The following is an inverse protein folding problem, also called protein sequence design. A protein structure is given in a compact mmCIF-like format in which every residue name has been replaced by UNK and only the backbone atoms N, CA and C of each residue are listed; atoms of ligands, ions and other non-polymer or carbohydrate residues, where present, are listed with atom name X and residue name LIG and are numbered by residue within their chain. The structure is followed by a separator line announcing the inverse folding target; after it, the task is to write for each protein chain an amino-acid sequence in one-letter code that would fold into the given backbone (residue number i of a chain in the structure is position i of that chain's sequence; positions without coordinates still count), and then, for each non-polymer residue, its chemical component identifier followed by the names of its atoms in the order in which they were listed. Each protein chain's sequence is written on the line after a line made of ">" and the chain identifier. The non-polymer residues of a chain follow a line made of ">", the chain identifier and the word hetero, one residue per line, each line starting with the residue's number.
data_IF_363910487181
#
_entry.id   IF_363910487181
#
_cell.length_a   1.000
_cell.length_b   1.000
_cell.length_c   1.000
_cell.angle_alpha   90.00
_cell.angle_beta   90.00
_cell.angle_gamma   90.00
#
_symmetry.space_group_name_H-M   'P 1'
#
loop_
_entity.id
_entity.type
_entity.pdbx_description
1 polymer ?
#
# COMPACT_ATOMS: atom_id res chain seq x y z
N UNK A 1 -4.81 -14.14 22.03
CA UNK A 1 -5.86 -14.78 20.50
C UNK A 1 -5.52 -15.91 20.56
N UNK A 2 -6.66 -16.59 20.51
CA UNK A 2 -6.32 -17.76 20.08
C UNK A 2 -6.15 -18.09 18.70
N UNK A 3 -5.59 -19.15 18.13
CA UNK A 3 -4.43 -19.25 17.10
C UNK A 3 -5.02 -19.48 15.62
N UNK A 4 -6.76 -20.13 16.04
CA UNK A 4 -7.45 -19.42 14.98
C UNK A 4 -7.91 -17.73 14.40
N UNK A 5 -8.16 -17.23 15.37
CA UNK A 5 -8.32 -15.99 15.56
C UNK A 5 -6.79 -15.06 14.85
N UNK A 6 -5.91 -15.75 15.02
CA UNK A 6 -4.28 -14.84 14.48
C UNK A 6 -4.19 -14.93 12.92
N UNK A 7 -4.93 -15.82 12.28
CA UNK A 7 -5.33 -15.89 10.82
C UNK A 7 -5.99 -15.54 10.25
N UNK A 8 -7.06 -15.32 10.88
CA UNK A 8 -8.00 -14.58 10.15
C UNK A 8 -8.01 -12.80 10.57
N UNK A 9 -7.59 -12.55 11.43
CA UNK A 9 -7.08 -11.06 11.82
C UNK A 9 -5.91 -11.03 10.17
N UNK A 10 -4.96 -11.93 10.01
CA UNK A 10 -4.06 -11.57 9.21
C UNK A 10 -4.41 -11.53 7.81
N UNK A 11 -5.19 -12.44 7.48
CA UNK A 11 -5.97 -12.28 6.54
C UNK A 11 -6.71 -10.70 6.49
N UNK A 12 -7.64 -10.47 7.33
CA UNK A 12 -8.44 -9.08 7.32
C UNK A 12 -7.39 -8.32 7.34
N UNK A 13 -6.69 -8.12 7.45
CA UNK A 13 -5.39 -7.01 7.50
C UNK A 13 -5.21 -6.73 6.17
N UNK A 14 -4.66 -7.96 5.67
CA UNK A 14 -3.91 -7.76 3.90
C UNK A 14 -5.42 -7.45 3.03
N UNK A 15 -6.29 -7.89 3.14
CA UNK A 15 -7.83 -7.52 2.49
C UNK A 15 -7.80 -5.94 2.30
N UNK A 16 -7.92 -5.38 3.88
CA UNK A 16 -8.17 -4.04 4.08
C UNK A 16 -6.79 -3.23 3.61
N UNK A 17 -5.76 -3.91 3.58
CA UNK A 17 -4.72 -2.93 2.88
C UNK A 17 -4.83 -2.70 1.24
N UNK A 18 -5.53 -3.94 0.85
CA UNK A 18 -6.02 -3.73 -0.73
C UNK A 18 -6.67 -3.18 -0.88
N UNK A 19 -7.84 -2.95 -0.14
CA UNK A 19 -8.48 -1.93 -0.10
C UNK A 19 -8.68 -0.82 -0.27
N UNK A 20 -7.49 -0.31 0.82
CA UNK A 20 -7.05 0.77 0.52
C UNK A 20 -6.00 1.39 -0.12
N UNK A 21 -4.88 0.40 -0.64
CA UNK A 21 -4.47 0.77 -1.54
C UNK A 21 -4.34 1.26 -2.84
N UNK A 22 -5.34 0.01 -3.01
CA UNK A 22 -5.68 0.01 -5.02
C UNK A 22 -6.41 1.28 -5.94
N UNK A 23 -7.37 1.81 -4.71
CA UNK A 23 -7.95 3.29 -4.80
C UNK A 23 -6.98 4.07 -4.68
N UNK A 24 -6.04 4.33 -3.85
CA UNK A 24 -5.22 5.15 -3.77
C UNK A 24 -4.32 5.08 -4.54
N UNK A 25 -3.65 4.49 -5.11
CA UNK A 25 -3.06 4.09 -6.04
C UNK A 25 -3.44 4.71 -7.36
N UNK A 26 -4.26 4.29 -7.58
CA UNK A 26 -5.19 4.47 -8.49
C UNK A 26 -5.74 6.24 -8.65
N UNK A 27 -6.06 7.14 -7.86
CA UNK A 27 -6.32 8.14 -7.59
C UNK A 27 -5.16 8.70 -7.85
N UNK A 28 -3.98 8.75 -7.18
CA UNK A 28 -2.62 9.50 -7.26
C UNK A 28 -1.98 9.34 -9.10
N UNK A 29 -2.31 8.13 -9.67
CA UNK A 29 -1.73 8.10 -10.98
C UNK A 29 -2.30 9.11 -11.77
N UNK A 30 -4.15 9.09 -12.00
CA UNK A 30 -5.00 9.80 -12.41
C UNK A 30 -4.53 11.77 -11.95
N UNK A 31 -3.93 11.38 -10.52
CA UNK A 31 -4.25 12.78 -10.01
C UNK A 31 -3.01 13.61 -10.94
N UNK A 32 -1.85 12.45 -11.27
CA UNK A 32 -0.24 13.13 -11.54
C UNK A 32 -0.69 13.11 -12.88
N UNK A 33 -1.82 12.54 -13.77
CA UNK A 33 -1.63 12.54 -15.15
C UNK A 33 -2.61 14.37 -15.38
N UNK A 34 -3.19 14.59 -14.86
CA UNK A 34 -4.22 15.39 -14.96
C UNK A 34 -2.68 16.74 -14.31
N UNK A 35 -2.23 16.81 -13.56
CA UNK A 35 -1.21 17.65 -13.39
C UNK A 35 0.09 17.73 -14.65
N UNK A 36 -0.09 16.78 -15.43
CA UNK A 36 1.28 17.10 -16.16
C UNK A 36 0.22 17.73 -17.64
N UNK A 37 -1.17 17.76 -17.40
CA UNK A 37 -2.13 18.75 -18.35
C UNK A 37 -1.57 19.66 -18.18
N UNK A 38 -2.17 20.10 -16.73
CA UNK A 38 -2.43 21.31 -16.69
C UNK A 38 -1.32 22.47 -16.22
N UNK A 39 -0.39 21.57 -15.61
CA UNK A 39 1.35 22.30 -15.55
C UNK A 39 1.69 22.81 -16.68
N UNK A 40 1.37 21.93 -17.97
CA UNK A 40 1.72 22.64 -19.54
C UNK A 40 1.26 23.67 -20.11
N UNK A 41 0.02 23.40 -20.06
CA UNK A 41 -0.80 24.78 -20.42
C UNK A 41 -0.47 26.20 -19.86
N UNK A 42 -0.05 25.99 -18.67
CA UNK A 42 0.77 27.50 -18.05
C UNK A 42 2.85 27.81 -18.71
N UNK A 43 2.81 26.72 -19.64
CA UNK A 43 4.16 26.73 -20.30
C UNK A 43 4.40 26.90 -21.13
N UNK A 44 4.10 28.26 -21.90
CA UNK A 44 4.19 28.13 -23.42
C UNK A 44 5.17 27.71 -24.58
N UNK A 45 6.26 27.15 -23.54
CA UNK A 45 7.86 27.49 -24.05
C UNK A 45 7.78 25.64 -24.31
N UNK A 46 7.09 24.82 -24.45
CA UNK A 46 7.25 23.19 -24.78
C UNK A 46 6.99 23.26 -26.01
N UNK A 47 7.57 22.63 -27.01
CA UNK A 47 6.96 22.40 -28.33
C UNK A 47 5.70 21.71 -28.62
N UNK A 48 4.72 22.73 -29.08
CA UNK A 48 3.19 22.43 -29.41
C UNK A 48 2.78 21.39 -29.50
N UNK A 49 3.65 20.08 -30.24
CA UNK A 49 4.05 19.04 -30.61
C UNK A 49 3.88 17.82 -29.28
N UNK A 50 4.74 18.04 -28.80
CA UNK A 50 4.63 17.28 -27.26
C UNK A 50 3.80 17.40 -26.28
N UNK A 51 3.00 19.23 -26.37
CA UNK A 51 1.54 18.80 -25.64
C UNK A 51 0.63 18.33 -26.05
N UNK A 52 0.19 18.09 -27.67
CA UNK A 52 -0.57 17.36 -28.35
C UNK A 52 -0.68 15.87 -28.55
N UNK A 53 0.48 15.68 -28.43
CA UNK A 53 1.03 13.81 -28.14
C UNK A 53 0.50 13.64 -26.49
N UNK A 54 0.87 14.09 -25.22
CA UNK A 54 0.70 14.06 -23.85
C UNK A 54 -0.62 14.30 -24.10
N UNK A 55 -1.73 15.04 -24.57
CA UNK A 55 -3.00 15.53 -24.30
C UNK A 55 -3.85 13.82 -24.94
N UNK A 56 -3.13 13.68 -26.02
CA UNK A 56 -4.33 12.32 -26.99
C UNK A 56 -3.62 11.18 -26.25
N UNK A 57 -2.55 11.08 -25.65
CA UNK A 57 -2.16 10.01 -24.75
C UNK A 57 -3.00 10.14 -23.56
N UNK A 58 -3.41 11.02 -22.98
CA UNK A 58 -3.96 10.97 -21.54
C UNK A 58 -5.19 10.75 -22.15
N UNK A 59 -5.83 11.16 -23.20
CA UNK A 59 -7.15 11.03 -23.71
C UNK A 59 -7.42 9.15 -24.19
N UNK A 60 -6.75 8.86 -24.86
CA UNK A 60 -6.74 7.44 -25.30
C UNK A 60 -6.88 6.60 -23.84
N UNK A 61 -5.62 7.08 -23.08
CA UNK A 61 -5.81 5.73 -21.39
C UNK A 61 -7.37 6.35 -21.13
N UNK A 62 -7.69 7.44 -20.72
CA UNK A 62 -9.32 7.98 -20.54
C UNK A 62 -10.55 7.07 -20.81
N UNK A 63 -10.04 7.41 -22.45
CA UNK A 63 -11.41 6.24 -23.15
C UNK A 63 -11.24 4.48 -23.01
N UNK A 64 -9.89 3.99 -22.57
CA UNK A 64 -9.97 2.53 -22.40
C UNK A 64 -10.25 2.56 -20.73
N UNK A 65 -10.00 3.34 -19.93
CA UNK A 65 -10.50 3.00 -18.75
C UNK A 65 -11.62 4.06 -17.99
N UNK A 66 -12.69 3.51 -19.17
CA UNK A 66 -13.98 4.20 -18.56
C UNK A 66 -14.68 3.96 -17.33
N UNK A 67 -13.79 2.46 -16.63
CA UNK A 67 -14.35 2.27 -15.03
C UNK A 67 -14.04 2.74 -14.16
N UNK A 68 -12.82 3.54 -14.79
CA UNK A 68 -12.09 4.69 -13.83
C UNK A 68 -12.93 6.04 -13.83
N UNK A 69 -13.97 6.09 -14.34
CA UNK A 69 -14.75 7.65 -14.43
C UNK A 69 -14.64 8.20 -12.91
N UNK A 70 -14.36 7.60 -12.11
CA UNK A 70 -15.29 8.08 -10.56
C UNK A 70 -13.73 9.00 -9.78
N UNK A 71 -13.07 7.56 -10.42
CA UNK A 71 -11.36 8.77 -9.79
C UNK A 71 -10.88 9.85 -11.06
N UNK A 72 -10.84 9.90 -12.31
CA UNK A 72 -10.93 10.65 -13.43
C UNK A 72 -11.72 12.10 -12.89
N UNK A 73 -13.08 12.16 -12.43
CA UNK A 73 -13.55 13.48 -11.67
C UNK A 73 -12.95 13.94 -10.77
N UNK A 74 -13.01 12.48 -9.11
CA UNK A 74 -12.54 12.92 -7.67
C UNK A 74 -11.02 13.50 -7.52
N UNK A 75 -10.05 12.68 -8.36
CA UNK A 75 -9.02 12.86 -7.97
C UNK A 75 -8.29 13.97 -8.14
N UNK A 76 -7.41 14.73 -6.87
CA UNK A 76 -7.18 15.84 -6.77
C UNK A 76 -6.05 16.30 -7.16
N UNK A 77 -5.61 17.41 -8.26
CA UNK A 77 -4.62 17.37 -8.48
C UNK A 77 -3.60 18.23 -7.86
N UNK A 78 -2.28 17.75 -7.56
CA UNK A 78 -1.37 18.31 -6.77
C UNK A 78 -0.70 19.45 -7.19
N UNK A 79 -0.95 20.76 -6.34
CA UNK A 79 -0.56 22.20 -6.15
C UNK A 79 0.72 22.07 -5.96
N UNK A 80 1.85 21.99 -6.77
CA UNK A 80 3.39 22.08 -5.89
C UNK A 80 4.36 23.44 -5.22
N UNK A 81 3.29 24.77 -6.48
CA UNK A 81 3.39 25.65 -6.12
C UNK A 81 2.78 26.99 -4.94
N UNK A 82 1.59 26.35 -4.43
CA UNK A 82 0.59 27.24 -4.08
C UNK A 82 -0.24 26.59 -2.12
N UNK A 83 1.01 25.38 -2.41
CA UNK A 83 0.13 25.02 -1.25
C UNK A 83 -0.98 24.03 -0.86
N UNK A 84 -1.39 24.23 -2.24
CA UNK A 84 -2.71 23.89 -2.66
C UNK A 84 -3.15 22.53 -3.16
N UNK A 85 -2.90 21.28 -1.96
CA UNK A 85 -4.24 20.13 -2.03
C UNK A 85 -3.43 19.26 -1.02
N UNK A 86 -4.09 19.53 0.33
CA UNK A 86 -3.98 18.32 1.02
C UNK A 86 -4.34 16.87 1.05
N UNK A 87 -5.46 16.92 0.43
CA UNK A 87 -6.40 15.91 -0.40
C UNK A 87 -5.57 14.92 -0.73
N UNK A 88 -4.76 15.21 -2.09
CA UNK A 88 -3.75 14.87 -2.85
C UNK A 88 -2.43 13.81 -1.93
N UNK A 89 -1.89 14.61 -0.39
CA UNK A 89 -1.12 14.61 -0.35
C UNK A 89 -1.91 13.46 1.08
N UNK A 90 -2.95 13.45 1.35
CA UNK A 90 -4.13 12.42 2.26
C UNK A 90 -3.83 10.92 1.31
N UNK A 91 -4.41 10.90 0.21
CA UNK A 91 -4.31 10.06 -1.07
C UNK A 91 -3.31 9.14 -1.02
N UNK A 92 -1.97 9.90 -1.09
CA UNK A 92 -0.68 9.41 -1.34
C UNK A 92 -0.19 9.23 0.14
N UNK A 93 -0.40 9.68 0.81
CA UNK A 93 -0.24 8.57 2.18
C UNK A 93 -1.01 7.31 2.28
N UNK A 94 -2.24 7.37 2.24
CA UNK A 94 -3.35 6.38 2.20
C UNK A 94 -2.16 5.13 0.71
N UNK A 95 -1.40 5.09 0.15
CA UNK A 95 -0.41 4.23 -0.31
C UNK A 95 -0.07 3.32 0.44
N UNK A 96 0.89 4.26 1.40
CA UNK A 96 1.77 3.61 2.46
C UNK A 96 1.30 3.09 3.90
N UNK A 97 -0.05 3.61 4.30
CA UNK A 97 -1.09 2.87 4.88
C UNK A 97 -1.30 1.53 4.41
N UNK A 98 -1.44 1.58 3.23
CA UNK A 98 -2.59 0.20 2.78
C UNK A 98 -0.66 -0.97 2.86
N UNK A 99 0.28 -0.55 1.84
CA UNK A 99 1.62 -1.45 1.84
C UNK A 99 1.88 -2.08 2.80
N UNK A 100 1.95 -0.71 4.25
CA UNK A 100 2.37 -1.32 5.86
C UNK A 100 1.06 -2.25 6.16
N UNK A 101 -0.17 -1.88 5.89
CA UNK A 101 -0.96 -3.35 6.24
C UNK A 101 -0.88 -4.28 5.59
N UNK A 102 -0.62 -4.78 4.44
CA UNK A 102 -0.69 -5.90 3.53
C UNK A 102 0.92 -6.45 4.19
N UNK A 103 1.85 -5.70 4.23
CA UNK A 103 3.24 -6.10 4.83
C UNK A 103 3.09 -6.46 6.51
N UNK A 104 2.29 -5.73 7.06
CA UNK A 104 1.98 -6.36 8.61
C UNK A 104 1.50 -8.08 8.47
N UNK A 105 0.11 -8.11 7.68
CA UNK A 105 -0.45 -9.28 7.15
C UNK A 105 0.21 -10.38 6.90
N UNK A 106 1.31 -9.95 6.08
CA UNK A 106 2.09 -11.09 5.47
C UNK A 106 3.12 -11.64 6.60
N UNK A 107 3.94 -10.77 7.64
CA UNK A 107 4.47 -10.93 8.47
C UNK A 107 4.07 -11.80 9.55
N UNK A 108 2.65 -11.68 10.24
CA UNK A 108 1.84 -12.40 11.07
C UNK A 108 1.50 -13.50 10.20
N UNK A 109 0.99 -13.89 8.85
CA UNK A 109 0.95 -15.36 8.42
C UNK A 109 1.84 -16.01 8.47
N UNK A 110 3.29 -15.55 8.00
CA UNK A 110 4.89 -16.42 8.23
C UNK A 110 4.89 -16.94 9.87
N UNK A 111 4.19 -15.82 10.82
CA UNK A 111 4.66 -16.86 11.75
C UNK A 111 4.01 -17.66 12.48
N UNK A 112 2.43 -17.49 12.13
CA UNK A 112 1.26 -18.72 12.23
C UNK A 112 1.56 -19.74 11.80
N UNK A 113 2.56 -19.55 10.39
CA UNK A 113 3.05 -21.11 10.06
C UNK A 113 4.01 -21.60 10.69
N UNK A 114 5.10 -20.92 10.86
CA UNK A 114 6.00 -21.72 12.24
C UNK A 114 5.72 -21.97 13.27
N UNK A 115 4.30 -20.98 13.95
CA UNK A 115 4.20 -22.04 14.77
C UNK A 115 3.29 -22.99 14.76
N UNK A 116 2.77 -23.40 13.79
CA UNK A 116 1.75 -24.55 13.40
C UNK A 116 2.47 -25.30 13.01
N UNK A 117 3.82 -25.41 12.87
CA UNK A 117 4.69 -26.73 12.26
C UNK A 117 4.93 -26.91 13.49
N UNK A 118 6.17 -26.01 14.71
CA UNK A 118 6.17 -26.19 15.50
C UNK A 118 5.18 -26.63 16.77
N UNK A 119 3.94 -26.82 16.61
CA UNK A 119 2.85 -27.16 17.70
C UNK A 119 3.12 -28.99 16.76
N UNK A 120 2.95 -28.75 15.64
CA UNK A 120 2.47 -30.31 15.01
C UNK A 120 3.62 -31.39 14.98
N UNK A 121 4.36 -30.46 15.34
CA UNK A 121 6.21 -31.67 15.73
C UNK A 121 6.25 -32.04 17.51
N UNK A 122 5.87 -30.89 18.09
CA UNK A 122 5.79 -31.31 19.88
C UNK A 122 4.66 -32.72 19.57
N UNK A 123 3.21 -32.12 19.28
CA UNK A 123 2.65 -33.49 19.04
C UNK A 123 2.60 -34.55 18.85
N UNK A 124 3.68 -34.77 17.62
CA UNK A 124 4.17 -35.92 17.01
C UNK A 124 5.51 -36.58 18.12
N UNK A 125 5.87 -35.87 18.85
CA UNK A 125 6.81 -36.01 19.90
C UNK A 125 6.48 -36.52 21.12
N UNK A 126 5.11 -35.66 21.72
CA UNK A 126 3.87 -35.96 22.33
C UNK A 126 3.46 -37.59 22.28
N UNK A 127 2.79 -37.72 21.14
CA UNK A 127 2.34 -38.84 20.65
C UNK A 127 3.46 -39.87 20.72
N UNK A 128 4.40 -40.17 20.41
CA UNK A 128 5.58 -40.76 20.61
C UNK A 128 5.87 -41.43 22.36
N UNK A 129 5.20 -40.49 23.04
CA UNK A 129 5.79 -40.53 24.96
C UNK A 129 4.38 -41.67 25.34
N UNK A 130 3.35 -41.62 24.90
CA UNK A 130 2.91 -42.62 25.40
C UNK A 130 1.65 -41.37 26.73
N UNK A 131 0.92 -42.14 27.24
CA UNK A 131 0.16 -42.07 28.06
C UNK A 131 0.67 -40.80 29.07
N UNK A 132 1.75 -40.50 29.48
CA UNK A 132 2.08 -38.79 29.90
C UNK A 132 2.26 -37.65 28.80
N UNK A 133 1.69 -37.92 27.55
CA UNK A 133 1.60 -36.70 27.11
C UNK A 133 0.74 -35.93 27.37
N UNK A 134 0.71 -34.13 26.97
CA UNK A 134 0.24 -33.33 27.66
C UNK A 134 -0.46 -33.43 26.86
N UNK A 135 -1.83 -32.56 27.12
CA UNK A 135 -3.36 -32.60 25.81
C UNK A 135 -3.30 -31.36 25.03
N UNK A 136 -3.89 -31.46 23.70
CA UNK A 136 -3.78 -30.27 23.30
C UNK A 136 -4.07 -29.08 23.42
N UNK A 137 -5.23 -29.19 24.41
CA UNK A 137 -5.37 -27.38 24.96
C UNK A 137 -4.56 -26.84 26.09
N UNK A 138 -3.74 -27.70 26.82
CA UNK A 138 -2.84 -26.96 27.76
C UNK A 138 -1.34 -26.50 27.11
N UNK A 139 -1.15 -27.32 25.86
CA UNK A 139 0.18 -26.47 24.96
C UNK A 139 -0.76 -25.26 24.47
N UNK A 140 -1.84 -25.45 24.17
CA UNK A 140 -2.12 -23.69 23.28
C UNK A 140 -2.38 -23.14 24.36
N UNK A 141 -2.77 -23.35 25.43
CA UNK A 141 -2.96 -22.38 26.39
C UNK A 141 -1.45 -21.27 26.69
N UNK A 142 -0.46 -21.85 26.75
CA UNK A 142 1.21 -21.40 26.67
C UNK A 142 1.41 -20.54 26.06
N UNK A 143 0.87 -20.72 24.56
CA UNK A 143 1.72 -19.97 23.69
C UNK A 143 1.08 -18.20 23.31
N UNK A 144 1.57 -17.26 24.15
CA UNK A 144 1.12 -15.71 24.14
C UNK A 144 1.64 -15.93 22.77
N UNK A 145 0.84 -15.52 21.96
CA UNK A 145 0.97 -14.92 20.21
C UNK A 145 2.20 -13.47 20.79
N UNK A 146 3.26 -13.01 20.16
CA UNK A 146 3.13 -11.95 20.15
C UNK A 146 2.83 -10.81 19.47
N UNK A 147 2.51 -9.57 20.05
CA UNK A 147 1.71 -8.73 19.16
C UNK A 147 2.49 -7.97 18.62
N UNK A 148 2.16 -7.97 17.02
CA UNK A 148 2.68 -7.38 16.33
C UNK A 148 1.51 -6.12 16.12
N UNK A 149 2.23 -5.03 15.90
CA UNK A 149 1.84 -3.50 15.44
C UNK A 149 2.37 -3.26 14.25
N UNK A 150 1.25 -2.50 13.73
CA UNK A 150 1.58 -2.19 12.10
C UNK A 150 2.96 -0.86 12.49
N UNK A 151 2.97 -0.19 13.31
CA UNK A 151 3.98 0.81 13.74
C UNK A 151 5.62 0.07 13.67
N UNK A 152 6.28 -1.44 13.52
CA UNK A 152 7.15 -1.38 13.60
C UNK A 152 7.68 -1.73 12.05
N UNK A 153 6.85 -1.23 11.10
CA UNK A 153 7.23 -0.87 10.06
C UNK A 153 7.57 0.35 9.57
N UNK A 154 8.70 1.08 10.05
CA UNK A 154 9.49 2.33 10.06
C UNK A 154 9.94 2.36 8.38
N UNK A 155 10.31 1.20 7.94
CA UNK A 155 10.37 1.51 6.60
C UNK A 155 9.29 1.83 5.61
N UNK A 156 8.07 1.09 5.26
CA UNK A 156 7.41 0.91 4.15
C UNK A 156 6.35 2.05 4.69
N UNK A 157 6.70 2.49 5.50
CA UNK A 157 5.38 3.41 6.21
C UNK A 157 5.97 4.75 6.56
N UNK A 158 7.31 5.19 6.68
CA UNK A 158 8.17 6.80 6.50
C UNK A 158 9.03 6.97 5.52
N UNK A 159 9.82 5.83 5.60
CA UNK A 159 10.97 6.01 4.69
C UNK A 159 10.57 5.99 3.13
N UNK A 160 10.16 5.11 2.35
CA UNK A 160 9.40 4.66 1.49
C UNK A 160 8.50 5.99 0.69
N UNK A 161 7.32 6.37 1.81
CA UNK A 161 7.06 7.63 0.58
C UNK A 161 8.03 9.38 0.83
N UNK A 162 8.76 9.36 1.73
CA UNK A 162 9.79 10.20 1.74
C UNK A 162 10.91 10.03 0.38
N UNK A 163 11.22 8.82 0.12
CA UNK A 163 12.25 8.65 -0.81
C UNK A 163 11.16 9.09 -2.52
N UNK A 164 10.32 8.32 -2.55
CA UNK A 164 9.31 8.33 -3.83
C UNK A 164 8.73 10.29 -3.65
N UNK A 165 8.45 10.47 -2.91
CA UNK A 165 8.03 11.92 -3.16
C UNK A 165 9.33 13.13 -3.26
N UNK A 166 10.64 12.22 -2.95
CA UNK A 166 12.32 12.72 -3.16
C UNK A 166 12.27 12.85 -4.73
N UNK A 167 12.05 11.38 -5.46
CA UNK A 167 12.57 11.03 -6.48
C UNK A 167 11.63 11.39 -7.54
N UNK A 168 10.22 11.63 -7.30
CA UNK A 168 9.35 12.19 -8.36
C UNK A 168 9.38 13.62 -7.94
N UNK A 169 9.78 14.57 -6.78
CA UNK A 169 10.17 16.19 -6.93
C UNK A 169 11.21 16.01 -8.23
N UNK A 170 12.27 15.35 -8.26
CA UNK A 170 13.26 15.45 -8.99
C UNK A 170 13.25 14.97 -10.38
N UNK A 171 12.13 13.99 -10.41
CA UNK A 171 11.75 13.75 -11.81
C UNK A 171 11.21 14.97 -12.56
N UNK A 172 10.01 15.40 -11.77
CA UNK A 172 9.36 16.76 -12.30
C UNK A 172 9.83 18.00 -12.94
N UNK A 173 11.51 18.08 -11.06
CA UNK A 173 11.90 19.15 -11.88
C UNK A 173 13.14 18.63 -13.31
N UNK A 174 13.81 17.65 -13.22
CA UNK A 174 14.47 17.59 -14.70
C UNK A 174 13.59 17.42 -15.46
N UNK A 175 12.15 17.31 -16.00
CA UNK A 175 11.53 17.53 -16.87
C UNK A 175 10.94 18.26 -17.02
N UNK A 176 11.42 19.31 -16.22
CA UNK A 176 10.85 21.20 -16.24
C UNK A 176 9.60 21.66 -16.22
N UNK A 177 9.27 20.78 -15.10
CA UNK A 177 7.27 20.71 -14.22
C UNK A 177 7.17 21.97 -13.26
N UNK A 178 8.34 21.67 -12.56
CA UNK A 178 8.62 22.18 -11.38
C UNK A 178 10.14 23.36 -11.20
N UNK A 179 9.92 24.55 -11.04
CA UNK A 179 11.19 25.37 -10.94
C UNK A 179 11.97 25.03 -9.89
#
# INVERSE_FOLDING_TARGET
>A
MTYQQAGRVAILKRIAGWIIFIPALISTLVSLMRFLEVSREKREGINAVMQDFSHVMIDMIRFNTGFLNAFWHNSPVPDFNQGGNWLFWLIYILIFVGLALQASGARMWRQSRHLREGIEDQMILEKAKGEEGRSRQQLEEKIVVPRHTILLQFFPLYVLPILIAVAGYFVLKLAGFIS
#
